data_IF_830170763213
#
_entry.id   IF_830170763213
#
_cell.length_a   1.000
_cell.length_b   1.000
_cell.length_c   1.000
_cell.angle_alpha   90.00
_cell.angle_beta   90.00
_cell.angle_gamma   90.00
#
_symmetry.space_group_name_H-M   'P 1'
#
loop_
_entity.id
_entity.type
_entity.pdbx_description
1 polymer ?
#
# COMPACT_ATOMS: atom_id res chain seq x y z
N UNK A 1 -48.93 -19.82 -31.19
CA UNK A 1 -47.68 -20.54 -31.45
C UNK A 1 -46.51 -18.86 -31.44
N UNK A 2 -45.79 -19.35 -30.24
CA UNK A 2 -45.11 -18.19 -29.64
C UNK A 2 -43.57 -19.52 -28.73
N UNK A 3 -42.96 -19.36 -29.22
CA UNK A 3 -41.55 -19.38 -29.12
C UNK A 3 -40.49 -19.92 -29.89
N UNK A 4 -39.96 -18.72 -30.39
CA UNK A 4 -38.73 -19.00 -31.47
C UNK A 4 -37.92 -17.62 -31.30
N UNK A 5 -37.92 -16.82 -30.28
CA UNK A 5 -37.20 -15.74 -29.94
C UNK A 5 -36.50 -16.15 -28.34
N UNK A 6 -34.90 -15.99 -27.90
CA UNK A 6 -34.42 -16.04 -27.13
C UNK A 6 -33.84 -17.29 -26.27
N UNK A 7 -32.91 -17.57 -27.95
CA UNK A 7 -31.64 -18.40 -27.63
C UNK A 7 -30.89 -18.03 -27.98
N UNK A 8 -30.67 -17.37 -29.06
CA UNK A 8 -29.32 -16.84 -29.45
C UNK A 8 -28.93 -15.51 -28.77
N UNK A 9 -29.55 -14.99 -28.10
CA UNK A 9 -29.72 -13.71 -27.20
C UNK A 9 -29.03 -13.79 -25.72
N UNK A 10 -29.54 -15.31 -25.51
CA UNK A 10 -29.17 -15.40 -23.68
C UNK A 10 -27.32 -15.86 -24.46
N UNK A 11 -27.19 -17.03 -25.11
CA UNK A 11 -25.52 -17.33 -25.33
C UNK A 11 -24.61 -16.17 -25.59
N UNK A 12 -25.26 -15.00 -26.57
CA UNK A 12 -23.97 -13.97 -26.97
C UNK A 12 -23.85 -13.09 -25.60
N UNK A 13 -25.09 -13.05 -24.55
CA UNK A 13 -24.49 -12.28 -23.38
C UNK A 13 -23.59 -12.88 -22.31
N UNK A 14 -23.65 -14.33 -22.47
CA UNK A 14 -22.77 -15.15 -21.72
C UNK A 14 -21.42 -14.82 -21.52
N UNK A 15 -21.12 -14.39 -23.11
CA UNK A 15 -19.90 -14.37 -23.72
C UNK A 15 -19.10 -13.41 -23.21
N UNK A 16 -19.68 -12.27 -23.39
CA UNK A 16 -19.43 -11.25 -23.68
C UNK A 16 -19.37 -10.50 -21.60
N UNK A 17 -20.22 -11.34 -20.86
CA UNK A 17 -19.84 -11.20 -19.42
C UNK A 17 -18.25 -11.88 -18.79
N UNK A 18 -18.54 -12.76 -19.68
CA UNK A 18 -17.21 -13.41 -19.57
C UNK A 18 -15.34 -12.37 -19.56
N UNK A 19 -15.73 -11.88 -20.53
CA UNK A 19 -14.56 -11.35 -21.20
C UNK A 19 -14.14 -10.25 -20.77
N UNK A 20 -15.30 -9.38 -19.96
CA UNK A 20 -15.60 -8.03 -19.23
C UNK A 20 -14.92 -8.26 -17.70
N UNK A 21 -15.30 -9.73 -17.15
CA UNK A 21 -14.34 -10.22 -15.60
C UNK A 21 -13.07 -10.38 -16.05
N UNK A 22 -12.95 -11.67 -17.48
CA UNK A 22 -11.34 -11.23 -17.66
C UNK A 22 -10.21 -9.78 -17.61
N UNK A 23 -10.96 -9.39 -18.36
CA UNK A 23 -10.48 -7.56 -18.61
C UNK A 23 -10.41 -6.96 -17.35
N UNK A 24 -11.28 -7.25 -16.02
CA UNK A 24 -11.41 -6.13 -14.97
C UNK A 24 -10.27 -7.25 -14.06
N UNK A 25 -9.69 -8.67 -14.40
CA UNK A 25 -8.99 -9.02 -13.62
C UNK A 25 -7.37 -8.97 -14.22
N UNK A 26 -7.17 -8.57 -15.43
CA UNK A 26 -5.40 -8.20 -16.10
C UNK A 26 -5.85 -6.69 -15.93
N UNK A 27 -6.80 -5.93 -15.53
CA UNK A 27 -6.26 -4.68 -14.73
C UNK A 27 -5.99 -4.88 -13.43
N UNK A 28 -6.57 -5.54 -12.86
CA UNK A 28 -5.99 -5.22 -10.98
C UNK A 28 -4.69 -6.45 -11.50
N UNK A 29 -4.09 -7.02 -12.27
CA UNK A 29 -2.47 -7.31 -12.34
C UNK A 29 -1.58 -6.37 -12.52
N UNK A 30 -2.26 -4.93 -12.89
CA UNK A 30 -0.94 -3.91 -12.49
C UNK A 30 -0.65 -3.77 -11.20
N UNK A 31 -0.76 -4.55 -10.04
CA UNK A 31 0.11 -4.15 -8.94
C UNK A 31 1.80 -4.16 -9.14
N UNK A 32 2.49 -3.16 -9.18
CA UNK A 32 3.52 -2.14 -8.98
C UNK A 32 4.24 -3.33 -8.19
N UNK A 33 5.67 -3.87 -9.11
CA UNK A 33 7.06 -4.29 -7.88
C UNK A 33 7.36 -3.78 -6.34
N UNK A 34 7.21 -2.41 -6.41
CA UNK A 34 7.49 -1.72 -5.26
C UNK A 34 5.88 -0.69 -5.05
N UNK A 35 6.03 -0.24 -3.80
CA UNK A 35 4.65 0.32 -3.66
C UNK A 35 4.58 1.96 -4.14
N UNK A 36 3.89 2.59 -4.81
CA UNK A 36 3.75 3.41 -5.06
C UNK A 36 4.29 4.51 -4.12
N UNK A 37 4.87 6.00 -4.80
CA UNK A 37 4.73 7.30 -3.48
C UNK A 37 3.34 7.50 -2.62
N UNK A 38 2.29 7.50 -2.86
CA UNK A 38 0.94 7.37 -2.12
C UNK A 38 1.03 6.05 -1.58
N UNK A 39 1.26 4.98 -1.71
CA UNK A 39 1.23 3.81 -1.21
C UNK A 39 2.00 3.87 0.22
N UNK A 40 3.05 4.14 0.00
CA UNK A 40 4.40 4.34 0.71
C UNK A 40 3.90 5.30 2.07
N UNK A 41 3.51 6.46 1.42
CA UNK A 41 3.19 7.42 2.88
C UNK A 41 1.74 6.98 3.47
N UNK A 42 1.08 6.24 2.50
CA UNK A 42 -0.43 6.17 3.40
C UNK A 42 -0.17 4.89 4.43
N UNK A 43 0.97 3.51 4.10
CA UNK A 43 1.49 2.59 5.25
C UNK A 43 2.00 3.20 5.96
N UNK A 44 3.41 3.99 5.83
CA UNK A 44 4.36 4.57 6.78
C UNK A 44 3.19 5.11 8.05
N UNK A 45 2.26 6.49 7.40
CA UNK A 45 1.32 6.68 7.99
C UNK A 45 0.44 6.07 9.50
N UNK A 46 -0.11 4.93 8.50
CA UNK A 46 -0.69 3.95 9.37
C UNK A 46 0.16 3.47 10.40
N UNK A 47 0.92 2.95 9.86
CA UNK A 47 1.90 2.15 10.84
C UNK A 47 2.55 3.05 11.77
N UNK A 48 3.14 4.11 11.75
CA UNK A 48 3.45 5.02 12.72
C UNK A 48 2.32 5.66 13.96
N UNK A 49 1.47 5.98 13.55
CA UNK A 49 0.24 6.06 14.23
C UNK A 49 -0.01 4.62 14.96
N UNK A 50 0.08 3.58 14.66
CA UNK A 50 -0.69 2.20 15.41
C UNK A 50 0.85 2.54 16.14
N UNK A 51 2.08 2.03 15.81
CA UNK A 51 3.35 2.26 16.75
C UNK A 51 3.00 2.76 17.76
N UNK A 52 2.89 4.64 17.89
CA UNK A 52 2.72 5.40 18.64
C UNK A 52 1.52 5.33 19.95
N UNK A 53 0.85 4.81 19.17
CA UNK A 53 -0.39 4.43 20.09
C UNK A 53 -0.43 3.30 20.95
N UNK A 54 0.34 2.48 20.20
CA UNK A 54 0.98 1.05 21.37
C UNK A 54 2.54 1.28 21.81
N UNK A 55 2.84 1.94 21.76
CA UNK A 55 4.38 2.62 22.25
C UNK A 55 4.24 3.86 22.94
N UNK A 56 3.50 4.17 23.98
CA UNK A 56 3.71 5.70 24.28
C UNK A 56 4.97 6.05 25.05
N UNK A 57 5.60 5.07 25.21
CA UNK A 57 7.09 5.51 26.17
C UNK A 57 8.15 5.98 24.76
N UNK A 58 7.89 5.65 23.69
CA UNK A 58 8.90 5.75 22.91
C UNK A 58 8.81 7.25 22.29
N UNK A 59 9.67 7.68 21.50
CA UNK A 59 9.79 9.25 20.73
C UNK A 59 8.44 9.38 20.31
N UNK A 60 7.85 8.25 19.33
CA UNK A 60 6.75 8.19 18.32
C UNK A 60 5.35 8.49 19.28
N UNK A 61 5.78 7.86 20.23
CA UNK A 61 4.29 8.15 21.15
C UNK A 61 4.13 9.45 21.86
N UNK A 62 5.70 10.02 22.38
CA UNK A 62 5.22 10.66 23.27
C UNK A 62 5.80 12.05 22.65
N UNK A 63 5.89 12.25 21.17
CA UNK A 63 5.56 13.16 20.10
C UNK A 63 5.04 13.00 19.31
N UNK A 64 4.03 13.91 18.52
CA UNK A 64 2.98 13.43 17.27
C UNK A 64 4.50 14.14 16.46
N UNK A 65 4.07 12.82 15.56
CA UNK A 65 4.56 13.00 13.53
C UNK A 65 3.48 14.08 13.01
N UNK A 66 3.73 15.32 12.88
CA UNK A 66 3.11 16.39 11.96
C UNK A 66 3.50 15.78 10.18
N UNK A 67 4.50 15.89 9.89
CA UNK A 67 4.43 15.35 8.17
C UNK A 67 5.39 13.98 8.02
N UNK A 68 5.23 13.08 7.47
CA UNK A 68 5.62 12.34 6.53
C UNK A 68 6.48 12.38 4.98
N UNK A 69 7.64 12.04 5.04
CA UNK A 69 8.09 12.20 3.35
C UNK A 69 8.61 11.07 3.13
N UNK A 70 8.24 10.52 1.88
CA UNK A 70 8.62 9.23 1.74
C UNK A 70 10.42 10.02 0.35
N UNK A 71 11.06 9.78 1.01
CA UNK A 71 12.60 10.24 0.35
C UNK A 71 13.07 9.20 -0.97
N UNK A 72 12.63 8.07 -0.37
CA UNK A 72 13.26 6.45 -1.38
C UNK A 72 12.49 5.34 -1.33
N UNK A 73 11.99 4.90 -2.57
CA UNK A 73 11.33 3.49 -2.60
C UNK A 73 12.36 2.81 -3.74
N UNK A 74 12.68 1.90 -2.92
CA UNK A 74 13.91 0.58 -3.60
C UNK A 74 12.89 -0.79 -3.25
N UNK A 75 12.76 -1.40 -4.57
CA UNK A 75 12.85 -2.98 -4.77
C UNK A 75 13.93 -3.64 -4.59
N UNK A 76 13.97 -4.57 -3.56
CA UNK A 76 14.72 -5.74 -3.27
C UNK A 76 14.75 -6.70 -3.43
N UNK A 77 13.11 -7.39 -3.29
CA UNK A 77 12.97 -8.33 -3.99
C UNK A 77 11.56 -7.99 -4.73
N UNK A 78 11.00 -9.51 -5.20
CA UNK A 78 9.49 -9.63 -5.68
C UNK A 78 8.80 -9.67 -4.07
N UNK A 79 7.73 -8.83 -4.47
CA UNK A 79 6.82 -8.27 -3.05
C UNK A 79 7.38 -7.95 -1.56
N UNK A 80 8.79 -6.97 -1.95
CA UNK A 80 9.28 -6.79 -0.62
C UNK A 80 10.64 -5.29 -1.37
N UNK A 81 10.03 -4.35 -0.85
CA UNK A 81 10.40 -3.19 -0.79
C UNK A 81 11.18 -2.45 0.38
N UNK A 82 11.71 -1.64 0.00
CA UNK A 82 12.74 -0.73 1.33
C UNK A 82 11.86 0.92 0.67
N UNK A 83 11.56 1.54 2.30
CA UNK A 83 11.38 2.90 2.17
C UNK A 83 11.81 3.39 3.03
N UNK A 84 12.93 4.30 2.26
CA UNK A 84 13.01 5.55 3.04
C UNK A 84 12.49 6.63 3.78
N UNK A 85 12.30 7.21 4.82
CA UNK A 85 10.74 7.46 5.47
C UNK A 85 11.47 8.86 6.12
N UNK A 86 11.75 10.41 5.87
CA UNK A 86 11.79 11.42 7.09
C UNK A 86 10.14 11.76 8.18
N UNK A 87 10.30 11.78 9.25
CA UNK A 87 9.57 11.84 10.52
C UNK A 87 9.69 12.56 10.90
N UNK A 88 8.90 14.32 10.45
CA UNK A 88 8.70 15.49 10.87
C UNK A 88 8.30 15.51 12.35
N UNK A 89 8.59 15.56 13.77
CA UNK A 89 7.91 15.67 14.95
C UNK A 89 7.63 16.92 15.02
N UNK A 90 6.53 17.35 15.66
CA UNK A 90 5.80 18.82 16.26
C UNK A 90 6.72 19.29 17.04
N UNK A 91 7.59 19.08 17.75
CA UNK A 91 8.74 19.71 18.41
C UNK A 91 9.87 20.01 17.74
N UNK A 92 10.10 20.12 15.71
CA UNK A 92 11.15 20.15 15.07
C UNK A 92 11.92 19.19 15.34
N UNK A 93 12.50 18.41 15.51
CA UNK A 93 13.15 17.06 15.47
C UNK A 93 12.58 16.46 14.17
N UNK A 94 13.42 15.86 13.06
CA UNK A 94 13.58 14.97 12.12
C UNK A 94 13.70 13.50 12.43
N UNK A 95 13.59 12.67 12.41
CA UNK A 95 13.71 11.39 12.54
C UNK A 95 14.05 10.31 10.58
N UNK A 96 15.34 10.19 10.27
CA UNK A 96 15.08 9.25 9.16
C UNK A 96 15.22 8.41 9.69
N UNK A 97 14.19 7.28 9.04
CA UNK A 97 13.77 5.66 9.07
C UNK A 97 13.98 4.86 7.72
N UNK A 98 14.30 3.83 7.73
CA UNK A 98 14.31 2.74 6.85
C UNK A 98 13.13 1.79 7.19
N UNK A 99 12.16 1.85 6.78
CA UNK A 99 11.17 0.61 6.33
C UNK A 99 11.56 -0.94 5.43
N UNK A 100 11.55 -1.54 5.98
CA UNK A 100 11.09 -2.93 5.10
C UNK A 100 9.80 -3.22 4.98
N UNK A 101 9.44 -3.06 3.88
CA UNK A 101 8.12 -3.77 3.52
C UNK A 101 7.98 -4.63 2.54
N UNK A 102 6.52 -5.47 2.63
CA UNK A 102 5.94 -6.68 2.07
C UNK A 102 4.71 -6.40 1.34
N UNK A 103 4.44 -6.93 0.56
CA UNK A 103 3.63 -6.96 -0.54
C UNK A 103 2.11 -7.84 0.36
N UNK A 104 1.33 -7.60 0.79
CA UNK A 104 0.12 -8.56 1.82
C UNK A 104 -0.82 -8.80 1.01
N UNK A 105 -1.21 -9.57 -0.25
CA UNK A 105 -2.39 -9.36 -0.92
C UNK A 105 -3.85 -10.20 -0.22
N UNK A 106 -4.78 -9.07 0.07
CA UNK A 106 -5.50 -8.23 -1.07
C UNK A 106 -5.40 -6.80 -0.41
N UNK A 107 -4.30 -6.77 0.98
CA UNK A 107 -4.08 -5.48 1.95
C UNK A 107 -3.11 -4.46 1.22
N UNK A 108 -2.42 -4.61 -0.07
CA UNK A 108 -1.96 -3.98 -0.65
C UNK A 108 -0.45 -3.84 -0.26
N UNK A 109 0.59 -3.00 0.48
CA UNK A 109 2.11 -3.07 1.24
C UNK A 109 1.85 -2.68 2.39
N UNK A 110 2.50 -3.62 3.47
CA UNK A 110 2.82 -3.57 4.94
C UNK A 110 4.07 -3.40 5.33
N UNK A 111 3.84 -2.98 6.36
CA UNK A 111 5.72 -2.56 6.90
C UNK A 111 6.01 -3.65 7.79
N UNK A 112 6.87 -4.61 7.85
CA UNK A 112 7.50 -5.75 8.37
C UNK A 112 8.85 -5.11 9.00
N UNK A 113 9.44 -4.52 9.62
CA UNK A 113 10.17 -3.85 10.12
C UNK A 113 10.91 -2.59 10.10
N UNK A 114 11.05 -1.74 10.90
CA UNK A 114 11.89 -0.97 10.65
C UNK A 114 13.08 0.21 11.21
N UNK A 115 13.95 0.79 11.42
CA UNK A 115 15.06 1.13 11.89
C UNK A 115 14.85 2.50 11.67
N UNK A 116 15.82 3.22 13.01
CA UNK A 116 16.18 4.57 12.96
C UNK A 116 17.76 4.57 11.97
N UNK A 117 17.79 5.36 11.12
CA UNK A 117 19.19 5.48 10.70
C UNK A 117 19.69 6.97 11.21
N UNK A 118 18.67 7.95 11.43
CA UNK A 118 19.45 9.18 11.99
C UNK A 118 18.10 10.35 12.79
N UNK A 119 18.63 10.84 13.49
CA UNK A 119 17.68 11.32 14.62
C UNK A 119 18.36 13.17 14.18
N UNK A 120 17.79 14.31 13.86
CA UNK A 120 18.29 15.75 13.82
C UNK A 120 17.25 16.75 14.54
#
# INVERSE_FOLDING_TARGET
MTSSIDFAHIATSMKKSKIILIVLLLLAACGGRAPSPKSAHGMAQSFFKSYGHKYKQSAFGQVPIDKIEINRVEERALNLAEVEVFLNFHDGHVARVLLLTRKSPPFGWTVKSWEVLDVQ
#
